data_IF_878081573225
#
_entry.id   IF_878081573225
#
_cell.length_a   1.000
_cell.length_b   1.000
_cell.length_c   1.000
_cell.angle_alpha   90.00
_cell.angle_beta   90.00
_cell.angle_gamma   90.00
#
_symmetry.space_group_name_H-M   'P 1'
#
loop_
_entity.id
_entity.type
_entity.pdbx_description
1 polymer ?
#
# COMPACT_ATOMS: atom_id res chain seq x y z
N UNK A 1 -9.07 7.79 -9.56
CA UNK A 1 -8.16 8.66 -9.15
C UNK A 1 -6.77 6.94 -8.75
N UNK A 2 -5.83 7.16 -9.24
CA UNK A 2 -4.91 6.11 -8.67
C UNK A 2 -4.31 6.06 -7.72
N UNK A 3 -5.19 5.91 -6.15
CA UNK A 3 -4.58 5.98 -4.89
C UNK A 3 -5.86 5.19 -4.23
N UNK A 4 -5.12 4.56 -3.04
CA UNK A 4 -5.93 3.94 -2.33
C UNK A 4 -6.25 4.52 -0.71
N UNK A 5 -6.80 4.24 -0.46
CA UNK A 5 -7.17 5.13 1.19
C UNK A 5 -6.94 4.06 2.06
N UNK A 6 -5.56 3.74 2.89
CA UNK A 6 -5.25 2.76 3.72
C UNK A 6 -6.42 2.84 5.07
N UNK A 7 -6.42 3.00 5.69
CA UNK A 7 -7.78 2.68 6.66
C UNK A 7 -7.32 2.11 8.11
N UNK A 8 -6.04 1.80 8.22
CA UNK A 8 -5.38 1.35 9.55
C UNK A 8 -5.62 2.20 11.05
N UNK A 9 -5.71 3.43 10.48
CA UNK A 9 -5.87 4.55 11.73
C UNK A 9 -6.99 4.72 11.82
N UNK A 10 -8.14 4.19 10.58
CA UNK A 10 -9.38 4.85 11.07
C UNK A 10 -9.91 3.41 12.57
N UNK A 11 -10.37 3.66 13.66
CA UNK A 11 -10.93 2.95 14.40
C UNK A 11 -12.31 3.15 14.71
N UNK A 12 -12.71 4.02 14.82
CA UNK A 12 -14.29 4.60 15.35
C UNK A 12 -15.27 5.02 13.91
N UNK A 13 -16.15 4.87 13.94
CA UNK A 13 -17.38 5.13 12.78
C UNK A 13 -17.23 6.87 12.37
N UNK A 14 -16.85 7.64 13.82
CA UNK A 14 -17.24 9.34 13.21
C UNK A 14 -16.02 9.71 12.34
N UNK A 15 -14.56 9.31 12.49
CA UNK A 15 -12.81 9.74 11.85
C UNK A 15 -13.41 8.49 10.59
N UNK A 16 -14.23 7.34 10.49
CA UNK A 16 -13.89 6.32 9.26
C UNK A 16 -15.01 7.40 8.40
N UNK A 17 -16.18 7.93 8.94
CA UNK A 17 -16.78 8.43 7.60
C UNK A 17 -16.53 9.54 7.24
N UNK A 18 -15.85 10.92 7.91
CA UNK A 18 -15.70 11.91 7.37
C UNK A 18 -14.20 11.37 6.47
N UNK A 19 -13.16 10.60 6.92
CA UNK A 19 -12.34 9.79 5.61
C UNK A 19 -12.40 9.17 4.91
N UNK A 20 -13.51 8.50 4.55
CA UNK A 20 -14.45 8.06 3.14
C UNK A 20 -15.00 9.21 2.42
N UNK A 21 -15.60 9.66 3.28
CA UNK A 21 -16.37 10.95 2.73
C UNK A 21 -15.08 11.88 1.80
N UNK A 22 -14.22 12.17 2.53
CA UNK A 22 -13.08 13.17 2.25
C UNK A 22 -12.36 12.20 1.10
N UNK A 23 -12.35 10.95 0.81
CA UNK A 23 -11.64 10.17 -0.11
C UNK A 23 -12.44 10.08 -1.66
N UNK A 24 -13.72 9.64 -0.91
CA UNK A 24 -14.61 10.00 -2.48
C UNK A 24 -14.54 11.04 -3.41
N UNK A 25 -14.68 12.32 -2.21
CA UNK A 25 -15.21 13.45 -2.87
C UNK A 25 -13.37 14.08 -3.84
N UNK A 26 -12.21 13.48 -3.58
CA UNK A 26 -11.57 13.71 -4.66
C UNK A 26 -10.95 12.46 -5.73
N UNK A 27 -12.08 11.63 -5.71
CA UNK A 27 -12.28 10.07 -6.16
C UNK A 27 -11.52 9.22 -6.11
N UNK A 28 -10.92 8.85 -4.94
CA UNK A 28 -10.78 7.76 -4.22
C UNK A 28 -11.78 7.11 -4.13
N UNK A 29 -11.93 5.45 -4.96
CA UNK A 29 -12.98 4.63 -4.70
C UNK A 29 -12.60 3.37 -4.05
N UNK A 30 -10.47 3.29 -3.96
CA UNK A 30 -10.65 2.09 -3.56
C UNK A 30 -10.41 1.76 -1.80
N UNK A 31 -10.45 1.47 -0.61
CA UNK A 31 -10.33 1.05 0.45
C UNK A 31 -9.68 0.15 0.99
N UNK A 32 -8.53 0.01 1.40
CA UNK A 32 -7.11 -0.94 2.04
C UNK A 32 -7.34 -1.20 3.89
N UNK A 33 -7.79 -2.18 4.40
CA UNK A 33 -8.00 -2.54 5.66
C UNK A 33 -6.65 -3.93 5.93
N UNK A 34 -7.25 -4.35 7.23
CA UNK A 34 -6.88 -5.60 7.33
C UNK A 34 -7.55 -6.23 8.71
N UNK A 35 -7.80 -7.73 8.54
CA UNK A 35 -8.22 -8.12 9.76
C UNK A 35 -7.07 -7.68 11.13
N UNK A 36 -6.59 -7.80 11.29
CA UNK A 36 -5.11 -7.24 12.43
C UNK A 36 -5.25 -5.96 13.09
N UNK A 37 -6.39 -4.55 11.69
CA UNK A 37 -5.54 -3.42 12.04
C UNK A 37 -6.87 -3.43 13.47
N UNK A 38 -6.25 -2.89 14.80
CA UNK A 38 -6.97 -2.42 15.51
C UNK A 38 -7.79 -4.12 16.30
N UNK A 39 -7.09 -5.30 16.13
CA UNK A 39 -8.05 -6.24 16.22
C UNK A 39 -9.43 -6.18 15.68
N UNK A 40 -9.45 -6.21 14.16
CA UNK A 40 -10.61 -6.08 13.49
C UNK A 40 -11.16 -4.73 13.95
N UNK A 41 -11.14 -3.60 14.75
CA UNK A 41 -11.78 -2.55 14.78
C UNK A 41 -11.62 -1.86 13.28
N UNK A 42 -10.75 -1.48 12.62
CA UNK A 42 -10.46 -0.93 11.03
C UNK A 42 -12.05 -1.53 10.22
N UNK A 43 -12.01 -2.90 10.12
CA UNK A 43 -12.98 -3.54 9.15
C UNK A 43 -14.55 -3.08 10.27
N UNK A 44 -14.45 -2.67 11.96
CA UNK A 44 -16.02 -2.49 12.32
C UNK A 44 -16.52 -1.28 12.19
N UNK A 45 -15.16 -0.47 11.82
CA UNK A 45 -15.84 1.20 11.68
C UNK A 45 -15.63 1.58 10.28
N UNK A 46 -15.30 0.86 9.20
CA UNK A 46 -15.74 0.90 7.83
C UNK A 46 -17.27 0.24 7.63
N UNK A 47 -17.47 -0.97 8.20
CA UNK A 47 -18.76 -1.29 8.25
C UNK A 47 -19.60 -1.01 8.93
N UNK A 48 -19.92 0.02 10.24
CA UNK A 48 -20.30 0.78 10.28
C UNK A 48 -20.78 2.02 9.42
N UNK A 49 -19.67 2.73 9.06
CA UNK A 49 -20.37 3.78 7.75
C UNK A 49 -20.85 2.98 6.44
N UNK A 50 -20.63 2.16 6.54
CA UNK A 50 -21.15 1.23 5.04
C UNK A 50 -23.14 1.16 5.28
N UNK A 51 -23.14 0.84 6.85
CA UNK A 51 -24.33 0.62 7.13
C UNK A 51 -25.32 2.25 7.52
N UNK A 52 -24.28 3.21 7.79
CA UNK A 52 -25.27 4.17 7.47
C UNK A 52 -25.26 4.93 6.31
N UNK A 53 -24.62 4.42 5.52
CA UNK A 53 -24.32 4.93 4.07
C UNK A 53 -24.45 3.83 2.88
N UNK A 54 -25.64 3.51 2.71
CA UNK A 54 -25.46 1.51 2.14
C UNK A 54 -25.34 2.06 0.46
N UNK A 55 -25.44 2.92 -0.15
CA UNK A 55 -25.11 3.80 -1.09
C UNK A 55 -23.47 3.97 -1.60
N UNK A 56 -23.12 3.94 -0.46
CA UNK A 56 -21.31 4.03 -0.94
C UNK A 56 -20.78 2.71 -1.12
N UNK A 57 -21.29 1.51 -0.88
CA UNK A 57 -20.88 0.38 -1.21
C UNK A 57 -20.42 0.06 -2.41
N UNK A 58 -21.91 0.69 -3.04
CA UNK A 58 -21.28 0.53 -4.96
C UNK A 58 -20.55 1.23 -5.60
N UNK A 59 -20.10 1.89 -4.99
CA UNK A 59 -18.83 2.94 -5.57
C UNK A 59 -17.55 2.90 -4.84
N UNK A 60 -17.37 1.76 -3.36
CA UNK A 60 -16.51 1.46 -2.90
C UNK A 60 -15.73 0.00 -4.00
N UNK A 61 -14.39 0.14 -3.78
CA UNK A 61 -13.78 -1.15 -3.58
C UNK A 61 -13.04 -1.54 -2.62
N UNK A 62 -13.49 -2.34 -2.19
CA UNK A 62 -12.42 -3.03 -0.09
C UNK A 62 -11.82 -3.97 -0.54
N UNK A 63 -10.57 -4.07 -0.26
CA UNK A 63 -9.60 -4.63 0.10
C UNK A 63 -9.16 -4.70 1.81
N UNK A 64 -8.71 -6.21 1.83
CA UNK A 64 -8.74 -6.49 3.29
C UNK A 64 -7.41 -7.52 3.40
N UNK A 65 -7.01 -8.16 4.30
CA UNK A 65 -5.60 -8.87 4.64
C UNK A 65 -5.97 -9.92 5.69
N UNK A 66 -5.68 -11.05 5.24
CA UNK A 66 -5.20 -11.97 6.29
C UNK A 66 -4.11 -12.74 6.41
N UNK A 67 -3.62 -13.50 7.32
CA UNK A 67 -2.84 -14.22 7.59
C UNK A 67 -1.84 -13.66 8.86
N UNK A 68 -2.06 -13.07 9.35
CA UNK A 68 -1.47 -12.27 10.40
C UNK A 68 -2.65 -12.50 11.78
N UNK A 69 -1.98 -13.63 13.08
CA UNK A 69 -3.01 -13.79 13.40
C UNK A 69 -3.57 -12.51 14.25
N UNK A 70 -4.72 -12.03 14.60
CA UNK A 70 -4.94 -11.02 15.47
C UNK A 70 -5.22 -10.92 17.20
N UNK A 71 -4.10 -10.28 17.84
CA UNK A 71 -4.04 -10.66 18.70
C UNK A 71 -3.21 -11.41 19.15
N UNK A 72 -2.24 -11.84 18.22
CA UNK A 72 -1.07 -12.71 18.52
C UNK A 72 0.05 -12.85 17.22
N UNK A 73 0.61 -11.30 16.73
CA UNK A 73 1.23 -11.23 15.67
C UNK A 73 2.76 -12.13 15.37
N UNK A 74 2.71 -12.99 16.28
CA UNK A 74 3.97 -13.99 16.86
C UNK A 74 3.61 -14.87 15.46
N UNK A 75 2.82 -15.25 15.12
CA UNK A 75 2.43 -16.49 14.10
C UNK A 75 1.39 -16.08 13.20
N UNK A 76 2.02 -16.18 11.91
CA UNK A 76 1.36 -16.34 10.88
C UNK A 76 0.48 -17.62 10.78
N UNK A 77 -0.58 -17.93 9.57
CA UNK A 77 -1.72 -18.48 10.04
C UNK A 77 -2.07 -18.91 8.33
N UNK A 78 -2.20 -19.86 7.20
CA UNK A 78 -2.61 -19.54 6.20
C UNK A 78 -3.04 -20.65 5.67
N UNK A 79 -3.47 -22.00 6.50
CA UNK A 79 -3.90 -23.01 5.97
C UNK A 79 -5.29 -22.62 5.77
N UNK A 80 -5.94 -23.45 4.66
CA UNK A 80 -7.27 -23.52 4.06
C UNK A 80 -8.68 -23.48 5.61
N UNK A 81 -8.37 -24.19 6.56
CA UNK A 81 -9.62 -23.74 7.29
C UNK A 81 -9.11 -22.20 8.23
N UNK A 82 -8.40 -21.73 8.23
CA UNK A 82 -8.14 -20.05 9.00
C UNK A 82 -8.09 -19.31 7.46
N UNK A 83 -7.97 -20.00 6.26
CA UNK A 83 -8.64 -18.51 5.47
C UNK A 83 -9.92 -18.61 5.41
N UNK A 84 -10.80 -19.09 5.24
CA UNK A 84 -12.15 -19.30 5.44
C UNK A 84 -12.57 -18.32 6.24
N UNK A 85 -12.20 -18.97 7.55
CA UNK A 85 -12.48 -18.15 9.02
C UNK A 85 -12.14 -17.25 9.17
N UNK A 86 -10.94 -16.66 8.45
CA UNK A 86 -10.36 -14.92 8.64
C UNK A 86 -11.38 -14.16 7.58
N UNK A 87 -11.91 -14.67 6.22
CA UNK A 87 -12.52 -14.31 5.26
C UNK A 87 -14.40 -13.81 5.81
N UNK A 88 -14.66 -15.28 6.54
CA UNK A 88 -15.97 -14.79 7.28
C UNK A 88 -16.20 -14.22 8.43
N UNK A 89 -14.66 -13.81 8.87
CA UNK A 89 -14.52 -13.11 10.14
C UNK A 89 -14.72 -11.35 9.67
N UNK A 90 -13.82 -11.27 8.27
CA UNK A 90 -13.69 -9.89 7.93
C UNK A 90 -15.02 -9.46 7.33
N UNK A 91 -15.69 -10.50 6.48
CA UNK A 91 -17.09 -9.91 6.00
C UNK A 91 -18.13 -9.84 6.79
N UNK A 92 -18.17 -10.34 8.16
CA UNK A 92 -19.11 -10.00 9.33
C UNK A 92 -18.53 -8.87 10.31
N UNK A 93 -17.44 -8.40 10.11
CA UNK A 93 -16.76 -6.96 10.85
C UNK A 93 -17.55 -5.44 9.61
N UNK A 94 -17.01 -6.31 8.63
CA UNK A 94 -17.28 -4.84 7.74
C UNK A 94 -18.82 -5.19 6.87
N UNK A 95 -19.89 -5.59 7.21
CA UNK A 95 -20.90 -6.17 7.17
C UNK A 95 -21.53 -6.19 5.73
N UNK A 96 -20.37 -7.05 4.78
CA UNK A 96 -20.35 -6.87 3.59
C UNK A 96 -20.88 -8.39 2.89
N UNK A 97 -21.39 -9.01 1.85
CA UNK A 97 -21.01 -10.42 1.20
C UNK A 97 -20.08 -10.45 0.30
N UNK A 98 -19.34 -9.29 0.14
CA UNK A 98 -18.18 -9.80 -0.70
C UNK A 98 -17.36 -8.83 -0.15
N UNK A 99 -15.85 -9.19 -0.25
CA UNK A 99 -14.54 -8.40 -0.55
C UNK A 99 -14.07 -8.47 -2.12
N UNK A 100 -13.51 -7.03 -2.42
CA UNK A 100 -13.20 -6.69 -3.94
C UNK A 100 -11.79 -7.45 -4.00
N UNK A 101 -11.43 -7.52 -3.11
CA UNK A 101 -9.74 -7.77 -3.12
C UNK A 101 -9.19 -8.07 -1.65
N UNK A 102 -8.80 -9.42 -1.71
CA UNK A 102 -8.06 -9.88 -0.64
C UNK A 102 -6.53 -9.86 -0.70
N UNK A 103 -5.69 -9.66 0.32
CA UNK A 103 -4.48 -10.20 0.22
C UNK A 103 -3.67 -10.73 1.21
N UNK A 104 -3.11 -11.47 0.96
CA UNK A 104 -1.92 -12.47 1.84
C UNK A 104 -1.10 -11.58 2.70
N UNK A 105 -1.07 -11.07 3.90
CA UNK A 105 -0.75 -10.18 4.12
C UNK A 105 1.22 -9.81 4.93
N UNK A 106 1.44 -11.27 5.10
CA UNK A 106 2.75 -11.43 4.72
C UNK A 106 3.55 -12.85 4.02
N UNK A 107 4.51 -13.09 4.02
CA UNK A 107 4.94 -14.09 3.77
C UNK A 107 4.92 -15.04 4.95
N UNK A 108 3.95 -16.51 5.11
CA UNK A 108 4.48 -17.51 6.05
C UNK A 108 5.47 -18.48 5.62
N UNK A 109 6.29 -18.39 6.52
CA UNK A 109 7.30 -19.58 5.72
C UNK A 109 7.14 -20.94 6.07
N UNK A 110 5.76 -21.48 6.83
CA UNK A 110 4.81 -22.76 6.78
C UNK A 110 3.59 -22.84 5.95
N UNK A 111 3.69 -22.05 5.05
CA UNK A 111 2.32 -22.49 4.01
C UNK A 111 2.42 -23.06 3.43
N UNK A 112 0.97 -23.77 3.13
CA UNK A 112 0.74 -25.03 2.36
C UNK A 112 -0.14 -24.26 0.99
N UNK A 113 1.09 -23.69 -0.21
CA UNK A 113 -0.10 -23.30 -1.27
C UNK A 113 -0.41 -23.57 -1.71
N UNK A 114 -0.75 -24.96 -1.99
CA UNK A 114 -2.18 -25.68 -2.37
C UNK A 114 -3.04 -25.70 -1.53
N UNK A 115 -3.07 -25.65 -0.29
CA UNK A 115 -4.35 -26.05 0.26
C UNK A 115 -4.79 -24.76 0.53
N UNK A 116 -3.98 -23.32 1.08
CA UNK A 116 -4.08 -22.07 1.25
C UNK A 116 -4.76 -21.59 -0.62
N UNK A 117 -4.28 -22.18 -1.27
CA UNK A 117 -4.64 -21.73 -2.79
C UNK A 117 -6.26 -22.32 -2.96
N UNK A 118 -6.23 -23.68 -2.79
CA UNK A 118 -7.45 -24.34 -3.13
C UNK A 118 -8.26 -23.62 -2.73
N UNK A 119 -8.11 -23.24 -0.81
CA UNK A 119 -9.39 -22.28 -0.16
C UNK A 119 -9.55 -21.20 -0.72
N UNK A 120 -8.82 -20.17 -1.38
CA UNK A 120 -8.77 -18.70 -1.96
C UNK A 120 -9.59 -18.49 -3.28
N UNK A 121 -9.23 -20.20 -4.10
CA UNK A 121 -9.93 -20.13 -5.17
C UNK A 121 -11.30 -20.89 -4.96
N UNK A 122 -11.49 -21.40 -3.96
CA UNK A 122 -12.61 -22.03 -3.76
C UNK A 122 -14.00 -20.13 -3.16
N UNK A 123 -13.33 -19.57 -2.59
CA UNK A 123 -13.86 -18.30 -2.19
C UNK A 123 -14.41 -17.20 -3.30
N UNK A 124 -12.93 -17.68 -4.23
CA UNK A 124 -13.33 -16.49 -5.25
C UNK A 124 -14.40 -17.17 -6.68
N UNK A 125 -14.67 -18.62 -6.48
CA UNK A 125 -15.51 -19.61 -7.04
C UNK A 125 -16.90 -19.50 -6.81
N UNK A 126 -17.29 -19.30 -5.42
CA UNK A 126 -18.33 -19.20 -4.74
C UNK A 126 -18.92 -17.11 -4.40
N UNK A 127 -17.63 -15.84 -5.43
CA UNK A 127 -18.03 -14.84 -5.53
C UNK A 127 -17.93 -14.02 -3.95
N UNK A 128 -17.93 -14.94 -2.98
CA UNK A 128 -17.19 -14.64 -1.35
C UNK A 128 -15.83 -13.34 -1.78
N UNK A 129 -15.31 -13.52 -2.64
CA UNK A 129 -13.71 -12.72 -2.95
C UNK A 129 -13.88 -12.11 -4.38
N UNK A 130 -13.25 -11.09 -4.41
CA UNK A 130 -13.14 -11.36 -6.12
C UNK A 130 -12.23 -10.84 -6.94
N UNK A 131 -10.79 -10.52 -6.10
CA UNK A 131 -9.16 -11.07 -6.24
C UNK A 131 -8.14 -11.36 -5.21
N UNK A 132 -7.51 -12.00 -5.84
CA UNK A 132 -6.58 -12.40 -4.41
C UNK A 132 -4.98 -11.84 -4.51
N UNK A 133 -4.73 -10.84 -4.02
CA UNK A 133 -3.27 -10.28 -3.92
C UNK A 133 -2.03 -10.88 -3.14
N UNK A 134 -0.81 -10.06 -2.95
CA UNK A 134 -0.15 -10.68 -1.84
C UNK A 134 0.36 -9.12 -1.33
N UNK A 135 1.13 -9.29 0.10
CA UNK A 135 1.94 -8.35 0.42
C UNK A 135 3.32 -8.63 1.00
N UNK A 136 4.23 -7.91 0.69
CA UNK A 136 5.64 -7.83 1.38
C UNK A 136 6.05 -9.19 1.16
N UNK A 137 6.13 -9.57 -0.26
CA UNK A 137 6.37 -10.82 -1.00
C UNK A 137 7.22 -10.85 -2.32
N UNK A 138 8.61 -11.40 -2.26
CA UNK A 138 9.73 -11.09 -3.33
C UNK A 138 8.71 -11.87 -4.54
N UNK A 139 9.51 -11.61 -5.81
CA UNK A 139 9.26 -12.58 -7.27
C UNK A 139 9.21 -13.93 -7.42
N UNK A 140 10.00 -14.95 -6.63
CA UNK A 140 10.19 -16.06 -6.45
C UNK A 140 8.63 -16.75 -5.60
N UNK A 141 8.21 -15.86 -4.33
CA UNK A 141 7.28 -16.13 -3.56
C UNK A 141 5.77 -15.94 -4.24
N UNK A 142 6.54 -14.84 -4.96
CA UNK A 142 5.39 -14.41 -5.90
C UNK A 142 4.36 -15.72 -6.87
N UNK A 143 5.99 -15.97 -7.50
CA UNK A 143 5.63 -17.75 -8.77
C UNK A 143 5.49 -18.56 -8.37
N UNK A 144 5.39 -19.25 -7.01
CA UNK A 144 4.97 -20.26 -6.13
C UNK A 144 3.21 -19.83 -6.07
N UNK A 145 2.58 -18.87 -5.47
CA UNK A 145 1.25 -18.48 -5.42
C UNK A 145 0.98 -18.22 -6.80
N UNK A 146 1.36 -17.56 -7.79
CA UNK A 146 0.94 -18.41 -9.86
C UNK A 146 0.57 -19.66 -9.90
N UNK A 147 1.41 -20.45 -9.65
CA UNK A 147 1.22 -21.91 -9.53
C UNK A 147 -0.05 -22.07 -9.03
N UNK A 148 -0.86 -21.32 -8.64
CA UNK A 148 -2.30 -21.88 -7.30
C UNK A 148 -3.14 -21.01 -7.34
N UNK A 149 -2.62 -20.19 -7.90
CA UNK A 149 -3.85 -19.05 -7.67
C UNK A 149 -3.05 -17.57 -8.64
N UNK A 150 -4.31 -16.86 -9.67
CA UNK A 150 -4.05 -15.93 -9.98
C UNK A 150 -3.82 -14.70 -8.85
N UNK A 151 -2.21 -14.12 -8.83
CA UNK A 151 -1.92 -12.95 -7.98
C UNK A 151 -2.39 -11.40 -8.65
N UNK A 152 -2.67 -10.51 -8.22
CA UNK A 152 -3.37 -9.14 -9.13
C UNK A 152 -2.46 -8.14 -8.66
N UNK A 153 -1.95 -7.99 -7.01
CA UNK A 153 -1.32 -7.41 -6.61
C UNK A 153 -0.21 -7.63 -5.94
N UNK A 154 0.58 -6.73 -5.43
CA UNK A 154 2.00 -6.47 -4.69
C UNK A 154 2.02 -5.62 -3.41
N UNK A 155 1.30 -5.44 -1.98
CA UNK A 155 1.72 -4.50 -1.30
C UNK A 155 2.88 -4.34 -0.95
N UNK A 156 3.58 -2.77 -1.16
CA UNK A 156 5.12 -3.58 -0.08
C UNK A 156 5.57 -1.81 -0.37
N UNK A 157 6.46 -1.79 0.95
CA UNK A 157 7.25 -0.34 1.47
C UNK A 157 7.29 0.40 0.66
N UNK A 158 6.93 1.62 0.07
CA UNK A 158 7.83 2.11 -0.98
C UNK A 158 7.18 3.57 -0.88
N UNK A 159 8.91 4.60 -0.70
CA UNK A 159 8.58 5.96 -0.54
C UNK A 159 10.08 6.34 -0.60
N UNK A 160 10.12 7.98 -0.79
CA UNK A 160 11.75 8.84 -0.68
C UNK A 160 12.68 8.08 0.77
N UNK A 161 12.01 7.53 1.02
CA UNK A 161 12.51 6.60 2.68
C UNK A 161 13.27 5.34 2.57
N UNK A 162 12.22 4.72 1.27
CA UNK A 162 12.38 3.21 0.84
C UNK A 162 12.43 2.69 0.04
N UNK A 163 13.79 3.65 -1.31
CA UNK A 163 13.69 4.06 -2.36
C UNK A 163 14.67 3.17 -3.01
N UNK A 164 15.16 1.74 -2.18
CA UNK A 164 15.87 0.92 -2.69
C UNK A 164 15.44 -0.08 -4.01
N UNK A 165 14.13 -0.02 -4.30
CA UNK A 165 13.74 -0.43 -5.49
C UNK A 165 14.06 0.37 -6.56
N UNK A 166 14.76 1.08 -6.43
CA UNK A 166 15.16 2.13 -7.50
C UNK A 166 16.50 1.77 -7.74
N UNK A 167 17.02 2.05 -6.70
CA UNK A 167 18.70 1.59 -6.11
C UNK A 167 19.11 0.03 -6.64
N UNK A 168 18.06 -0.90 -6.41
CA UNK A 168 19.03 -2.48 -7.19
C UNK A 168 18.68 -2.35 -8.63
N UNK A 169 17.88 -1.45 -9.64
CA UNK A 169 18.34 -1.05 -10.66
C UNK A 169 19.46 -0.37 -11.64
N UNK A 170 19.26 0.78 -10.30
CA UNK A 170 20.81 1.60 -10.98
C UNK A 170 21.79 1.32 -10.74
N UNK A 171 22.11 0.74 -9.48
CA UNK A 171 23.56 -0.07 -8.66
C UNK A 171 24.08 -1.04 -9.45
N UNK A 172 23.15 -1.60 -10.53
CA UNK A 172 23.80 -2.90 -11.48
C UNK A 172 25.04 -2.88 -11.72
N UNK A 173 26.22 -3.64 -11.55
CA UNK A 173 27.69 -3.65 -11.49
C UNK A 173 28.68 -2.70 -10.87
N UNK A 174 27.57 -2.28 -9.77
CA UNK A 174 28.48 -0.79 -8.80
C UNK A 174 29.43 -2.19 -7.42
N UNK A 175 30.06 -1.26 -6.89
CA UNK A 175 30.97 -2.08 -6.01
C UNK A 175 30.35 -2.17 -4.40
N UNK A 176 30.17 -2.94 -3.80
CA UNK A 176 29.85 -3.00 -2.73
C UNK A 176 28.62 -1.99 -2.48
N UNK A 177 27.66 -2.48 -2.71
CA UNK A 177 25.89 -2.73 -2.95
C UNK A 177 25.56 -3.66 -2.24
N UNK A 178 24.77 -3.00 -0.63
CA UNK A 178 23.78 -3.83 -0.26
C UNK A 178 22.41 -3.46 -0.38
N UNK A 179 21.30 -3.80 -0.61
CA UNK A 179 19.97 -3.35 -0.61
C UNK A 179 18.98 -4.26 0.01
N UNK A 180 18.25 -3.39 0.91
CA UNK A 180 17.16 -4.14 1.23
C UNK A 180 15.91 -4.40 0.54
N UNK A 181 16.18 -4.70 -0.45
CA UNK A 181 15.36 -4.74 -1.73
C UNK A 181 15.33 -5.97 -2.99
N UNK A 182 14.37 -6.88 -2.80
CA UNK A 182 14.70 -7.96 -4.32
C UNK A 182 14.90 -7.68 -5.33
N UNK A 183 16.18 -8.22 -6.00
CA UNK A 183 16.14 -7.24 -7.51
C UNK A 183 15.21 -7.88 -8.29
N UNK A 184 14.44 -7.08 -9.26
CA UNK A 184 13.86 -7.83 -10.51
C UNK A 184 12.35 -7.73 -10.05
N UNK A 185 12.03 -7.26 -9.17
CA UNK A 185 10.63 -7.71 -8.45
C UNK A 185 9.88 -6.48 -9.10
N UNK A 186 10.10 -5.32 -8.77
CA UNK A 186 9.21 -4.59 -9.92
C UNK A 186 9.22 -4.74 -11.30
N UNK A 187 10.34 -5.00 -12.45
CA UNK A 187 9.81 -5.81 -13.63
C UNK A 187 8.96 -7.40 -13.48
N UNK A 188 9.40 -8.27 -12.59
CA UNK A 188 8.74 -9.03 -12.37
C UNK A 188 6.77 -8.99 -12.46
N UNK A 189 6.90 -7.88 -11.84
CA UNK A 189 5.16 -7.57 -11.50
C UNK A 189 4.69 -6.74 -12.37
N UNK A 190 5.65 -5.99 -13.09
CA UNK A 190 5.01 -5.16 -14.67
C UNK A 190 4.64 -6.59 -15.71
N UNK A 191 5.94 -7.24 -15.77
CA UNK A 191 5.43 -8.36 -16.92
C UNK A 191 4.76 -9.37 -16.61
N UNK A 192 4.14 -9.35 -15.27
CA UNK A 192 3.33 -10.35 -14.66
C UNK A 192 1.42 -9.83 -14.74
N UNK A 193 1.57 -8.61 -14.93
CA UNK A 193 0.37 -7.89 -14.62
C UNK A 193 -0.26 -7.95 -13.17
N UNK A 194 1.21 -8.03 -12.09
CA UNK A 194 0.51 -7.28 -11.37
C UNK A 194 0.57 -6.10 -10.51
N UNK A 195 -0.54 -5.34 -10.00
CA UNK A 195 -0.57 -4.22 -9.73
C UNK A 195 0.31 -3.96 -8.20
N UNK A 196 1.27 -2.88 -8.46
CA UNK A 196 2.32 -2.49 -7.40
C UNK A 196 1.83 -1.39 -6.04
N UNK A 197 1.00 -1.51 -4.90
CA UNK A 197 0.79 -1.07 -3.78
C UNK A 197 1.35 -0.67 -3.11
N UNK A 198 1.97 0.94 -2.96
CA UNK A 198 2.54 1.21 -2.35
C UNK A 198 2.58 1.98 -0.59
N UNK A 199 2.57 1.18 0.18
CA UNK A 199 2.06 1.12 1.62
C UNK A 199 2.94 2.58 2.49
N UNK A 200 3.02 3.00 3.20
CA UNK A 200 3.38 3.90 3.87
C UNK A 200 4.32 4.98 2.85
N UNK A 201 3.62 5.91 1.69
CA UNK A 201 4.01 6.58 0.90
C UNK A 201 5.04 7.51 1.10
N UNK A 202 4.40 8.21 2.44
CA UNK A 202 5.13 9.62 3.30
C UNK A 202 6.26 9.48 4.14
N UNK A 203 6.52 8.06 4.51
CA UNK A 203 7.20 7.20 5.59
C UNK A 203 6.89 8.09 6.54
N UNK A 204 5.84 8.51 7.01
CA UNK A 204 5.34 8.76 8.39
C UNK A 204 5.16 10.65 8.66
N UNK A 205 4.56 11.00 6.82
CA UNK A 205 5.12 12.57 6.71
C UNK A 205 5.83 13.14 6.74
N UNK A 206 7.14 12.35 6.97
CA UNK A 206 8.57 13.22 7.44
C UNK A 206 8.84 14.29 6.25
N UNK A 207 8.42 14.04 5.36
CA UNK A 207 8.88 15.08 3.90
C UNK A 207 7.45 15.89 3.58
N UNK A 208 6.88 15.84 4.35
CA UNK A 208 5.61 16.71 4.07
C UNK A 208 5.60 16.96 5.29
N UNK A 209 6.08 17.74 6.25
CA UNK A 209 5.88 18.46 7.59
C UNK A 209 5.86 17.94 8.80
N UNK A 210 6.00 16.60 9.25
CA UNK A 210 6.08 16.01 9.98
C UNK A 210 7.18 16.08 10.72
N UNK A 211 7.31 15.99 11.85
CA UNK A 211 8.50 16.11 13.19
C UNK A 211 9.18 14.85 13.26
N UNK A 212 10.34 15.06 13.46
CA UNK A 212 11.05 13.31 13.30
C UNK A 212 11.81 13.07 12.33
N UNK A 213 12.49 12.03 11.90
CA UNK A 213 13.00 10.82 10.64
C UNK A 213 12.81 9.99 10.39
N UNK A 214 12.76 9.35 9.47
CA UNK A 214 12.36 7.50 9.33
C UNK A 214 14.01 6.87 9.90
N UNK A 215 13.76 6.03 10.52
CA UNK A 215 14.80 5.09 11.21
C UNK A 215 15.98 5.00 10.32
N UNK A 216 15.22 4.94 8.90
CA UNK A 216 16.72 4.02 8.06
C UNK A 216 17.26 5.56 7.35
N UNK A 217 17.06 7.08 7.73
CA UNK A 217 17.79 7.92 7.10
C UNK A 217 18.32 8.64 8.36
N UNK A 218 19.56 9.26 8.10
CA UNK A 218 20.23 9.73 8.82
C UNK A 218 20.42 10.74 8.10
N UNK A 219 20.99 12.30 9.28
CA UNK A 219 22.57 13.05 8.59
C UNK A 219 22.00 14.16 7.21
N UNK A 220 22.57 13.95 6.40
CA UNK A 220 22.38 14.95 5.26
C UNK A 220 21.24 14.75 4.35
N UNK A 221 20.97 13.40 4.19
CA UNK A 221 19.84 13.03 2.84
C UNK A 221 18.85 13.49 3.41
N UNK A 222 18.09 13.22 4.88
CA UNK A 222 16.58 13.74 5.29
C UNK A 222 16.82 15.39 4.69
N UNK A 223 17.86 15.84 5.28
CA UNK A 223 17.60 17.06 5.40
C UNK A 223 17.39 17.65 3.63
N UNK A 224 17.99 17.21 3.03
CA UNK A 224 18.83 17.30 1.53
C UNK A 224 17.26 16.79 0.94
N UNK A 225 16.47 15.55 1.18
CA UNK A 225 15.49 15.83 0.24
C UNK A 225 13.96 16.52 1.20
N UNK A 226 14.23 16.91 2.64
CA UNK A 226 13.24 17.51 3.26
C UNK A 226 13.25 19.13 1.58
N UNK A 227 14.74 19.72 2.00
CA UNK A 227 15.17 20.78 1.31
C UNK A 227 14.08 20.68 -0.47
N UNK A 228 14.66 19.69 -0.99
CA UNK A 228 14.06 19.06 -2.17
C UNK A 228 12.85 19.46 -2.56
N UNK A 229 12.24 18.64 -1.77
CA UNK A 229 10.67 18.45 -1.58
C UNK A 229 10.57 19.68 -1.47
N UNK A 230 10.46 20.79 -0.47
CA UNK A 230 9.60 22.02 0.15
C UNK A 230 10.51 22.76 -1.36
N UNK A 231 11.45 22.93 -2.18
CA UNK A 231 11.41 23.46 -3.22
C UNK A 231 10.93 23.42 -4.52
N UNK A 232 10.93 22.26 -4.96
CA UNK A 232 9.84 21.58 -5.79
C UNK A 232 8.13 21.85 -5.45
N UNK A 233 7.91 21.50 -4.10
CA UNK A 233 6.65 21.84 -4.13
C UNK A 233 5.92 23.21 -4.59
N UNK A 234 7.16 24.40 -3.57
CA UNK A 234 6.99 26.24 -3.62
C UNK A 234 6.84 26.09 -5.61
N UNK A 235 8.33 25.72 -6.07
CA UNK A 235 8.03 25.53 -7.70
C UNK A 235 6.49 25.58 -8.25
N UNK A 236 5.93 24.31 -8.03
CA UNK A 236 4.86 23.74 -8.66
C UNK A 236 3.65 24.28 -7.98
N UNK A 237 3.68 25.17 -6.98
CA UNK A 237 2.87 25.51 -6.06
C UNK A 237 1.38 24.42 -5.57
N UNK A 238 2.13 23.62 -4.92
CA UNK A 238 1.80 21.94 -4.74
C UNK A 238 1.95 21.98 -3.40
N UNK A 239 1.10 20.83 -2.47
CA UNK A 239 1.38 20.91 -1.21
C UNK A 239 2.88 19.70 -1.06
N UNK A 240 3.80 19.55 -0.26
CA UNK A 240 4.76 18.85 -0.22
C UNK A 240 4.47 17.19 -0.65
N UNK A 241 3.22 16.66 0.29
CA UNK A 241 2.82 15.69 0.44
C UNK A 241 2.25 15.24 -1.38
N UNK A 242 1.76 15.86 -2.33
CA UNK A 242 1.63 15.65 -3.24
C UNK A 242 2.54 15.69 -3.90
N UNK A 243 3.60 15.97 -4.08
CA UNK A 243 5.21 16.25 -4.76
C UNK A 243 6.00 14.69 -4.07
N UNK A 244 5.76 14.19 -3.14
CA UNK A 244 6.10 12.97 -2.48
C UNK A 244 5.38 11.68 -3.31
N UNK A 245 4.09 11.75 -3.31
CA UNK A 245 3.15 10.89 -3.93
C UNK A 245 3.36 10.81 -5.44
N UNK A 246 3.50 12.28 -5.96
CA UNK A 246 3.97 12.28 -7.36
C UNK A 246 5.30 11.28 -7.68
N UNK A 247 6.18 11.51 -6.81
CA UNK A 247 7.59 10.93 -7.49
C UNK A 247 7.21 9.05 -7.42
N UNK A 248 6.01 8.71 -6.65
CA UNK A 248 5.71 7.52 -6.65
C UNK A 248 4.88 6.98 -8.00
N UNK A 249 4.27 7.85 -8.14
CA UNK A 249 3.30 8.21 -9.42
C UNK A 249 3.61 7.97 -10.97
N UNK A 250 4.37 8.84 -10.72
CA UNK A 250 5.31 9.02 -12.03
C UNK A 250 6.53 7.52 -12.68
N UNK A 251 6.59 6.54 -11.90
CA UNK A 251 7.37 5.80 -11.78
C UNK A 251 6.73 4.47 -13.29
N UNK A 252 7.52 4.00 -13.96
CA UNK A 252 6.47 3.54 -15.29
C UNK A 252 6.53 2.67 -14.82
N UNK A 253 6.33 1.19 -13.53
CA UNK A 253 5.92 0.41 -12.86
C UNK A 253 4.64 0.36 -12.21
N UNK A 254 4.21 1.67 -12.39
CA UNK A 254 2.09 1.94 -12.87
C UNK A 254 2.46 1.86 -10.69
N UNK A 255 3.16 2.27 -9.80
CA UNK A 255 2.70 2.29 -8.67
C UNK A 255 1.97 3.01 -8.02
N UNK A 256 0.89 2.16 -6.98
CA UNK A 256 -0.03 2.67 -6.57
C UNK A 256 -0.33 3.37 -4.79
N UNK A 257 -0.19 4.55 -4.61
CA UNK A 257 0.50 4.85 -3.56
C UNK A 257 -1.06 4.52 -2.57
N UNK A 258 -0.76 3.87 -1.07
CA UNK A 258 -1.92 3.36 -0.16
C UNK A 258 -1.47 4.84 0.73
N UNK A 259 -2.28 5.78 0.32
CA UNK A 259 -2.11 6.94 1.08
C UNK A 259 -3.14 6.75 2.86
N UNK A 260 -2.02 6.88 3.77
CA UNK A 260 -3.13 6.64 5.15
C UNK A 260 -3.59 8.01 6.32
N UNK A 261 -4.16 8.54 6.17
CA UNK A 261 -5.21 9.51 7.37
C UNK A 261 -6.05 9.13 7.85
N UNK A 262 -6.48 10.24 8.77
CA UNK A 262 -7.85 9.93 9.45
C UNK A 262 -7.96 11.53 9.83
N UNK A 263 -7.47 12.59 9.26
CA UNK A 263 -7.72 14.24 8.85
C UNK A 263 -8.11 14.21 7.35
N UNK A 264 -9.44 14.77 7.72
CA UNK A 264 -10.53 14.71 5.98
C UNK A 264 -9.53 15.88 5.57
N UNK A 265 -9.08 16.72 5.86
CA UNK A 265 -8.32 17.94 5.13
C UNK A 265 -7.43 17.67 4.04
N UNK A 266 -6.06 17.12 5.68
CA UNK A 266 -4.71 15.91 4.59
C UNK A 266 -5.42 14.97 3.56
N UNK A 267 -6.62 14.32 3.83
CA UNK A 267 -7.08 13.67 2.41
C UNK A 267 -7.47 14.20 1.23
N UNK A 268 -7.70 15.22 1.55
CA UNK A 268 -8.42 16.49 0.52
C UNK A 268 -7.32 17.01 -0.39
N UNK A 269 -5.99 17.03 0.25
CA UNK A 269 -4.54 17.32 -0.13
C UNK A 269 -4.12 16.53 -1.16
N UNK A 270 -4.52 14.84 -1.05
CA UNK A 270 -4.12 14.18 -2.32
C UNK A 270 -4.24 13.90 -3.56
N UNK A 271 -5.80 14.67 -3.17
CA UNK A 271 -6.50 14.85 -4.26
C UNK A 271 -5.45 15.72 -5.90
N UNK A 272 -4.48 16.56 -5.46
CA UNK A 272 -3.64 17.26 -6.46
C UNK A 272 -2.18 16.53 -6.67
N UNK A 273 -1.92 15.39 -6.06
CA UNK A 273 -0.85 14.59 -6.22
C UNK A 273 -0.90 13.91 -7.70
N UNK A 274 -2.50 13.42 -7.71
CA UNK A 274 -2.32 12.67 -9.20
C UNK A 274 -2.79 13.41 -10.19
N UNK A 275 -2.42 15.01 -10.37
CA UNK A 275 -2.19 15.95 -11.51
C UNK A 275 -0.99 16.73 -11.81
N UNK A 276 -0.21 16.65 -10.45
CA UNK A 276 1.41 17.10 -10.78
C UNK A 276 1.91 15.66 -11.79
N UNK A 277 2.62 16.33 -12.78
CA UNK A 277 3.59 15.59 -13.38
C UNK A 277 4.58 16.37 -13.13
N UNK A 278 5.80 15.93 -12.38
CA UNK A 278 7.35 15.60 -12.02
C UNK A 278 7.96 15.95 -13.40
N UNK A 279 8.82 16.88 -13.60
CA UNK A 279 9.66 16.70 -14.67
C UNK A 279 10.98 15.35 -14.46
N UNK A 280 11.44 14.93 -15.69
CA UNK A 280 12.45 13.90 -15.49
C UNK A 280 13.63 14.47 -14.24
N UNK A 281 14.06 15.62 -14.58
CA UNK A 281 14.70 16.41 -13.66
C UNK A 281 14.77 16.28 -12.15
N UNK A 282 13.22 16.75 -11.82
CA UNK A 282 12.81 16.77 -10.18
C UNK A 282 12.56 15.86 -9.90
N UNK A 283 12.01 14.40 -10.36
CA UNK A 283 12.03 12.68 -10.03
C UNK A 283 13.38 12.29 -9.85
N UNK A 284 14.58 12.72 -10.50
CA UNK A 284 15.93 12.48 -9.87
C UNK A 284 16.37 13.43 -9.02
N UNK A 285 16.28 14.57 -9.08
CA UNK A 285 16.62 15.51 -8.15
C UNK A 285 15.81 15.06 -6.65
N UNK A 286 14.91 14.37 -6.92
CA UNK A 286 14.24 13.75 -5.10
C UNK A 286 15.04 12.56 -4.62
N UNK A 287 15.33 12.05 -5.87
CA UNK A 287 15.69 10.23 -5.82
C UNK A 287 16.95 10.78 -5.49
N UNK A 288 17.81 11.37 -6.21
CA UNK A 288 19.59 11.69 -5.42
C UNK A 288 19.34 11.96 -3.83
N UNK A 289 18.52 13.31 -3.84
CA UNK A 289 18.39 13.36 -2.68
C UNK A 289 17.70 12.55 -1.35
N UNK A 290 17.08 11.42 -1.47
CA UNK A 290 16.76 10.71 -1.10
C UNK A 290 18.12 9.50 -0.74
N UNK A 291 18.83 9.24 -1.60
CA UNK A 291 19.70 8.30 -1.81
C UNK A 291 20.66 8.64 -1.06
N UNK A 292 21.20 10.55 -0.86
CA UNK A 292 22.37 10.69 -0.31
C UNK A 292 23.52 10.39 -0.97
N UNK A 293 23.13 10.23 -2.07
CA UNK A 293 24.62 9.82 -2.91
C UNK A 293 24.33 9.81 -4.41
N UNK A 294 25.47 10.33 -5.25
CA UNK A 294 25.18 10.47 -6.39
C UNK A 294 25.17 9.43 -7.31
N UNK A 295 24.33 9.16 -8.85
CA UNK A 295 24.64 7.72 -9.29
C UNK A 295 25.57 7.09 -10.11
N UNK A 296 26.00 6.22 -10.08
CA UNK A 296 26.90 6.01 -10.39
C UNK A 296 27.68 6.51 -11.62
#
# INVERSE_FOLDING_TARGET
>A
MNLILGCMKLRDQGGAEAAIEAALAIGITRLDTADIYGAGASERAIGAVLAAHPSWRSQLSIQTKFGIRPGDPTTYRQDGDYVRASVEGSLKRLGVDRIDSLLIHRPDPLADYFATGSALMRLMEEGTIGRVGVSNMHEHQIALWQRVIPVSANQIELSLAHHAFVDVDVDVNCVDQHHDFPTGLLPYCMTHGIEIQAYSPLAGGVFSGAAGGPENMTGHALADTRACVARIAAEMGAEPAAVVLAWLLRHPAGIVPVVGSANPERIATFGSAARLCLSREQWYELYVAARGRPLP
#
